data_IF_777582769961
#
_entry.id   IF_777582769961
#
_cell.length_a   1.000
_cell.length_b   1.000
_cell.length_c   1.000
_cell.angle_alpha   90.00
_cell.angle_beta   90.00
_cell.angle_gamma   90.00
#
_symmetry.space_group_name_H-M   'P 1'
#
loop_
_entity.id
_entity.type
_entity.pdbx_description
1 polymer ?
#
# COMPACT_ATOMS: atom_id res chain seq x y z
N UNK A 1 -31.72 24.79 -40.60
CA UNK A 1 -32.14 24.64 -39.39
C UNK A 1 -31.58 23.58 -38.61
N UNK A 2 -32.00 22.29 -39.18
CA UNK A 2 -31.29 21.29 -38.38
C UNK A 2 -30.00 20.79 -38.16
N UNK A 3 -29.40 21.71 -39.35
CA UNK A 3 -27.74 21.57 -38.88
C UNK A 3 -27.08 22.73 -38.05
N UNK A 4 -27.73 23.76 -37.83
CA UNK A 4 -27.25 24.65 -36.67
C UNK A 4 -27.60 24.00 -35.36
N UNK A 5 -28.80 23.09 -35.15
CA UNK A 5 -28.47 22.39 -34.22
C UNK A 5 -27.80 21.26 -33.65
N UNK A 6 -27.34 20.34 -34.84
CA UNK A 6 -26.08 19.53 -34.54
C UNK A 6 -25.18 20.35 -34.37
N UNK A 7 -24.75 21.16 -34.85
CA UNK A 7 -23.60 21.96 -34.88
C UNK A 7 -23.10 22.70 -33.15
N UNK A 8 -24.40 23.11 -32.70
CA UNK A 8 -24.61 23.88 -31.39
C UNK A 8 -24.43 22.90 -30.53
N UNK A 9 -25.44 21.80 -30.51
CA UNK A 9 -25.11 20.43 -30.05
C UNK A 9 -23.84 19.67 -29.84
N UNK A 10 -22.85 19.93 -30.79
CA UNK A 10 -21.26 19.22 -30.78
C UNK A 10 -20.38 20.60 -29.88
N UNK A 11 -20.95 21.64 -29.94
CA UNK A 11 -20.31 22.62 -28.96
C UNK A 11 -20.36 22.31 -27.90
N UNK A 12 -21.64 22.51 -27.39
CA UNK A 12 -21.74 21.88 -25.94
C UNK A 12 -20.92 20.86 -25.65
N UNK A 13 -21.58 19.67 -26.49
CA UNK A 13 -20.18 18.39 -25.68
C UNK A 13 -19.16 18.73 -26.14
N UNK A 14 -18.31 19.47 -26.89
CA UNK A 14 -17.17 19.60 -26.68
C UNK A 14 -16.54 20.11 -25.90
N UNK A 15 -17.11 21.59 -24.97
CA UNK A 15 -17.14 22.47 -23.84
C UNK A 15 -17.13 21.38 -22.73
N UNK A 16 -18.53 21.16 -22.89
CA UNK A 16 -18.74 20.06 -21.13
C UNK A 16 -17.95 19.18 -21.16
N UNK A 17 -16.99 18.49 -22.58
CA UNK A 17 -15.99 17.30 -22.35
C UNK A 17 -14.63 18.27 -21.46
N UNK A 18 -14.61 19.70 -22.64
CA UNK A 18 -13.43 20.06 -22.24
C UNK A 18 -12.92 20.60 -20.82
N UNK A 19 -14.02 21.02 -20.00
CA UNK A 19 -14.51 21.16 -18.50
C UNK A 19 -14.21 19.71 -17.79
N UNK A 20 -15.10 18.91 -17.76
CA UNK A 20 -14.63 17.61 -17.32
C UNK A 20 -13.18 17.15 -17.45
N UNK A 21 -12.39 17.29 -18.45
CA UNK A 21 -11.14 16.73 -18.45
C UNK A 21 -9.80 17.94 -17.72
N UNK A 22 -10.33 19.32 -17.77
CA UNK A 22 -9.81 20.23 -17.45
C UNK A 22 -9.57 19.90 -15.65
N UNK A 23 -11.08 19.68 -14.89
CA UNK A 23 -11.03 19.54 -13.42
C UNK A 23 -10.52 18.16 -13.16
N UNK A 24 -10.48 17.01 -14.13
CA UNK A 24 -9.77 15.44 -13.44
C UNK A 24 -8.54 16.24 -13.65
N UNK A 25 -7.92 16.35 -14.85
CA UNK A 25 -6.09 16.15 -14.49
C UNK A 25 -6.03 17.72 -12.92
N UNK A 26 -6.42 18.72 -13.13
CA UNK A 26 -6.26 19.29 -11.92
C UNK A 26 -6.42 18.92 -10.56
N UNK A 27 -7.73 17.97 -10.31
CA UNK A 27 -7.44 17.20 -9.34
C UNK A 27 -6.22 15.94 -9.16
N UNK A 28 -6.09 15.45 -10.67
CA UNK A 28 -5.21 14.29 -10.04
C UNK A 28 -3.66 15.06 -10.05
N UNK A 29 -3.50 16.08 -10.54
CA UNK A 29 -2.07 17.24 -10.23
C UNK A 29 -1.78 17.33 -8.74
N UNK A 30 -2.99 17.93 -8.04
CA UNK A 30 -3.27 18.17 -6.97
C UNK A 30 -3.17 17.03 -6.06
N UNK A 31 -3.57 15.73 -6.42
CA UNK A 31 -3.63 14.65 -5.81
C UNK A 31 -1.89 13.74 -5.86
N UNK A 32 -1.45 13.88 -6.95
CA UNK A 32 0.03 13.51 -7.26
C UNK A 32 0.74 14.41 -6.63
N UNK A 33 0.91 15.81 -6.22
CA UNK A 33 1.20 16.86 -5.18
C UNK A 33 1.59 16.38 -4.10
N UNK A 34 0.08 16.20 -3.36
CA UNK A 34 -0.26 16.28 -2.01
C UNK A 34 0.50 14.92 -1.79
N UNK A 35 0.22 13.59 -2.30
CA UNK A 35 1.14 12.19 -2.23
C UNK A 35 2.41 12.39 -2.09
N UNK A 36 2.96 13.06 -2.96
CA UNK A 36 4.56 13.73 -3.11
C UNK A 36 4.82 14.26 -2.25
N UNK A 37 4.20 15.20 -1.31
CA UNK A 37 4.81 16.19 -0.21
C UNK A 37 4.37 15.18 1.09
N UNK A 38 3.06 14.17 1.04
CA UNK A 38 3.28 13.27 2.42
C UNK A 38 4.29 12.47 2.16
N UNK A 39 4.89 11.70 0.95
CA UNK A 39 5.87 10.54 1.17
C UNK A 39 7.14 11.95 1.35
N UNK A 40 7.15 12.74 0.98
CA UNK A 40 8.83 14.05 1.88
C UNK A 40 8.50 13.92 3.61
N UNK A 41 7.09 14.15 4.45
CA UNK A 41 6.84 14.25 5.51
C UNK A 41 6.98 13.49 6.37
N UNK A 42 6.30 12.23 5.77
CA UNK A 42 6.72 10.89 6.03
C UNK A 42 8.05 11.00 7.07
N UNK A 43 8.21 10.60 8.46
CA UNK A 43 9.21 10.17 8.61
C UNK A 43 9.80 9.52 7.93
N UNK A 44 11.16 9.93 7.38
CA UNK A 44 11.90 8.94 6.78
C UNK A 44 12.04 7.61 8.30
N UNK A 45 11.14 6.60 8.10
CA UNK A 45 11.16 5.30 8.07
C UNK A 45 12.51 4.86 8.43
N UNK A 46 12.74 4.73 9.33
CA UNK A 46 14.80 4.54 9.64
C UNK A 46 15.25 4.07 8.40
N UNK A 47 15.37 4.51 7.74
CA UNK A 47 16.11 3.77 6.73
C UNK A 47 17.04 2.77 7.54
N UNK A 48 16.89 1.65 7.07
CA UNK A 48 17.44 0.41 7.89
C UNK A 48 18.98 0.32 6.70
N UNK A 49 19.49 1.34 6.84
CA UNK A 49 20.67 1.25 6.27
C UNK A 49 21.61 0.80 7.47
N UNK A 50 21.81 -0.59 7.49
CA UNK A 50 23.33 -0.92 7.67
C UNK A 50 23.86 -0.90 6.37
N UNK A 51 24.78 -0.28 6.20
CA UNK A 51 26.06 -0.83 5.24
C UNK A 51 26.38 -2.20 6.05
N UNK A 52 26.33 -3.52 5.41
CA UNK A 52 26.88 -4.63 5.44
C UNK A 52 25.61 -5.32 5.88
N UNK A 53 25.94 -6.85 5.17
CA UNK A 53 25.71 -7.90 4.91
C UNK A 53 24.17 -8.08 4.24
N UNK A 54 23.75 -8.52 3.55
CA UNK A 54 22.64 -9.50 2.90
C UNK A 54 22.65 -10.76 4.44
N UNK A 55 22.50 -10.61 5.26
CA UNK A 55 21.52 -11.94 6.14
C UNK A 55 20.11 -11.77 5.63
N UNK A 56 19.28 -13.05 5.33
CA UNK A 56 18.15 -13.10 4.92
C UNK A 56 17.27 -12.57 6.48
N UNK A 57 16.67 -11.49 6.56
CA UNK A 57 16.02 -10.96 7.75
C UNK A 57 15.14 -12.77 8.31
N UNK A 58 15.63 -12.83 9.08
CA UNK A 58 15.13 -14.12 9.47
C UNK A 58 13.00 -14.09 9.79
N UNK A 59 12.49 -15.00 9.59
CA UNK A 59 10.90 -14.77 9.69
C UNK A 59 10.45 -14.44 11.55
N UNK A 60 11.73 -14.55 12.11
CA UNK A 60 11.61 -14.48 13.64
C UNK A 60 11.77 -13.05 14.08
N UNK A 61 12.55 -12.26 13.28
CA UNK A 61 13.45 -11.14 13.39
C UNK A 61 12.17 -10.57 13.23
N UNK A 62 11.51 -10.48 11.98
CA UNK A 62 9.80 -9.54 11.29
C UNK A 62 9.54 -9.92 12.33
N UNK A 63 8.80 -11.06 12.92
CA UNK A 63 7.89 -11.23 14.03
C UNK A 63 8.00 -10.14 15.39
N UNK A 64 9.26 -10.27 15.63
CA UNK A 64 10.25 -9.32 16.74
C UNK A 64 9.61 -7.65 16.66
N UNK A 65 10.36 -7.21 15.00
CA UNK A 65 9.58 -5.99 15.07
C UNK A 65 8.55 -5.69 15.14
N UNK A 66 7.08 -6.55 14.17
CA UNK A 66 6.18 -6.16 14.51
C UNK A 66 5.57 -5.99 15.82
N UNK A 67 5.96 -6.82 17.12
CA UNK A 67 5.59 -7.35 18.00
C UNK A 67 5.96 -5.80 18.76
N UNK A 68 6.88 -5.27 18.69
CA UNK A 68 7.68 -3.66 18.79
C UNK A 68 7.32 -2.76 18.44
N UNK A 69 6.22 -2.98 17.36
CA UNK A 69 5.29 -1.59 16.86
C UNK A 69 3.89 -2.07 17.31
N UNK A 70 3.68 -2.75 18.67
CA UNK A 70 2.29 -3.27 19.15
C UNK A 70 1.06 -4.09 18.34
N UNK A 71 1.48 -4.85 17.06
CA UNK A 71 0.89 -5.88 16.51
C UNK A 71 0.43 -6.94 17.51
N UNK A 72 -0.47 -7.41 17.86
CA UNK A 72 -1.60 -8.61 18.24
C UNK A 72 -0.77 -9.82 17.32
N UNK A 73 -0.70 -10.79 17.75
CA UNK A 73 -0.50 -12.20 17.22
C UNK A 73 -1.51 -12.61 16.02
N UNK A 74 -2.48 -12.31 16.31
CA UNK A 74 -3.42 -12.75 15.52
C UNK A 74 -3.69 -11.74 14.11
N UNK A 75 -3.13 -10.49 14.54
CA UNK A 75 -2.69 -9.48 13.41
C UNK A 75 -1.62 -9.36 12.52
N UNK A 76 -0.47 -9.83 13.42
CA UNK A 76 1.12 -10.34 12.49
C UNK A 76 0.63 -11.99 11.51
N UNK A 77 -0.70 -12.66 11.82
CA UNK A 77 -1.13 -13.52 10.89
C UNK A 77 -1.85 -13.43 10.15
N UNK A 78 -2.81 -12.60 10.48
CA UNK A 78 -3.29 -11.77 9.19
C UNK A 78 -2.61 -11.12 8.13
N UNK A 79 -1.77 -10.25 8.46
CA UNK A 79 -0.84 -9.53 7.54
C UNK A 79 0.06 -11.08 6.79
N UNK A 80 0.59 -12.07 7.24
CA UNK A 80 1.25 -12.78 6.58
C UNK A 80 0.18 -13.71 5.78
N UNK A 81 -0.56 -14.36 6.17
CA UNK A 81 -1.87 -14.51 5.15
C UNK A 81 -2.33 -14.05 3.95
N UNK A 82 -2.24 -12.23 4.56
CA UNK A 82 -2.38 -11.51 3.13
C UNK A 82 -1.05 -11.54 2.28
N UNK A 83 0.01 -11.68 2.74
CA UNK A 83 1.25 -11.61 1.95
C UNK A 83 1.71 -12.84 1.59
N UNK A 84 0.72 -14.11 1.87
CA UNK A 84 1.03 -15.45 0.98
C UNK A 84 2.48 -16.00 1.43
N UNK A 85 2.39 -15.59 2.99
CA UNK A 85 3.95 -16.00 3.15
C UNK A 85 3.71 -17.48 4.03
N UNK A 86 4.42 -18.79 3.48
CA UNK A 86 3.82 -20.28 3.42
C UNK A 86 4.36 -20.53 5.57
N UNK A 87 3.43 -21.10 5.99
CA UNK A 87 3.53 -21.94 7.41
C UNK A 87 4.79 -22.07 7.36
N UNK A 88 5.54 -22.46 8.57
CA UNK A 88 6.74 -23.43 8.99
C UNK A 88 6.01 -24.74 8.73
N UNK A 89 4.84 -25.09 8.46
CA UNK A 89 4.48 -26.70 8.14
C UNK A 89 4.60 -26.63 6.65
N UNK A 90 4.55 -25.56 5.54
CA UNK A 90 4.21 -25.50 4.30
C UNK A 90 2.93 -25.57 3.90
N UNK A 91 2.17 -25.74 4.99
CA UNK A 91 0.17 -26.21 5.20
C UNK A 91 -0.27 -25.18 5.50
N UNK A 92 -1.45 -24.86 5.03
CA UNK A 92 -3.12 -24.19 5.61
C UNK A 92 -2.45 -22.39 6.27
N UNK A 93 -3.25 -21.86 6.90
CA UNK A 93 -2.67 -20.58 6.93
C UNK A 93 -2.36 -20.22 8.51
N UNK A 94 -1.57 -19.42 8.24
CA UNK A 94 -0.79 -18.29 9.92
C UNK A 94 -2.48 -17.94 10.51
N UNK A 95 -1.98 -18.47 12.18
CA UNK A 95 -3.23 -18.14 13.30
C UNK A 95 -2.15 -17.62 14.44
N UNK A 96 -2.28 -16.66 14.83
CA UNK A 96 -1.64 -15.58 16.24
C UNK A 96 -1.09 -16.66 16.94
N UNK A 97 -1.75 -17.85 17.50
CA UNK A 97 -0.77 -19.32 18.73
C UNK A 97 0.13 -20.03 17.32
N UNK A 98 -0.09 -20.13 16.04
CA UNK A 98 1.12 -20.30 15.35
C UNK A 98 2.21 -19.94 15.04
N UNK A 99 1.59 -18.40 14.62
CA UNK A 99 3.01 -17.03 15.27
C UNK A 99 3.80 -16.91 16.25
N UNK A 100 3.01 -16.99 17.45
CA UNK A 100 3.57 -17.06 18.50
C UNK A 100 4.44 -18.54 18.80
N UNK A 101 4.34 -19.56 18.85
CA UNK A 101 4.78 -20.53 18.89
C UNK A 101 6.05 -20.55 17.85
N UNK A 102 6.00 -20.53 16.37
CA UNK A 102 7.21 -20.10 15.52
C UNK A 102 8.17 -19.02 16.39
N UNK A 103 7.69 -17.96 16.60
CA UNK A 103 8.51 -16.72 17.35
C UNK A 103 9.55 -17.60 18.46
N UNK A 104 8.72 -18.06 19.52
CA UNK A 104 9.58 -18.76 20.65
C UNK A 104 10.40 -20.00 20.27
N UNK A 105 10.81 -20.28 19.19
CA UNK A 105 11.48 -21.62 18.70
C UNK A 105 12.01 -20.62 17.67
N UNK A 106 12.43 -19.51 17.00
CA UNK A 106 13.01 -19.07 16.34
C UNK A 106 14.09 -17.88 16.20
N UNK A 107 13.01 -16.92 17.29
CA UNK A 107 13.54 -16.19 17.99
C UNK A 107 14.08 -15.87 19.40
#
# INVERSE_FOLDING_TARGET
>A
MQKLLVEYQQILQTFLQNQQEELITSYLLKIKEQTAQVLQRLPILPKTTPTQTQQEESLADKIANLRTEGKSWSAIAQSFNIDSIPTASGKGKWHGSSVKKYWERNG
#
